data_IF_290093991296
#
_entry.id   IF_290093991296
#
_cell.length_a   1.000
_cell.length_b   1.000
_cell.length_c   1.000
_cell.angle_alpha   90.00
_cell.angle_beta   90.00
_cell.angle_gamma   90.00
#
_symmetry.space_group_name_H-M   'P 1'
#
loop_
_entity.id
_entity.type
_entity.pdbx_description
1 polymer ?
#
# COMPACT_ATOMS: atom_id res chain seq x y z
N UNK A 1 34.09 -8.36 5.97
CA UNK A 1 33.71 -9.61 4.72
C UNK A 1 33.36 -11.25 5.77
N UNK A 2 32.24 -11.31 6.38
CA UNK A 2 31.97 -12.34 6.58
C UNK A 2 30.62 -13.38 5.85
N UNK A 3 31.19 -14.01 5.05
CA UNK A 3 30.86 -15.00 3.77
C UNK A 3 29.60 -16.20 4.66
N UNK A 4 28.36 -15.73 5.20
CA UNK A 4 27.28 -16.10 5.65
C UNK A 4 26.34 -16.50 4.56
N UNK A 5 26.69 -17.82 4.26
CA UNK A 5 26.17 -17.94 2.90
C UNK A 5 24.72 -18.37 2.94
N UNK A 6 24.11 -18.27 4.41
CA UNK A 6 22.85 -18.32 4.83
C UNK A 6 22.03 -17.31 4.35
N UNK A 7 22.56 -15.91 4.37
CA UNK A 7 21.93 -14.36 3.45
C UNK A 7 22.36 -14.52 2.25
N UNK A 8 22.87 -15.23 1.50
CA UNK A 8 23.13 -15.15 0.23
C UNK A 8 22.17 -15.93 -0.21
N UNK A 9 22.18 -17.37 0.24
CA UNK A 9 21.16 -18.45 0.00
C UNK A 9 19.33 -17.49 0.12
N UNK A 10 19.59 -16.74 1.03
CA UNK A 10 17.73 -16.07 1.26
C UNK A 10 18.14 -15.04 0.37
N UNK A 11 18.56 -14.28 0.00
CA UNK A 11 18.57 -13.51 -0.91
C UNK A 11 18.16 -14.59 -2.43
N UNK A 12 18.40 -15.17 -2.90
CA UNK A 12 18.54 -15.88 -4.13
C UNK A 12 17.36 -16.24 -3.90
N UNK A 13 16.71 -17.03 -2.82
CA UNK A 13 15.65 -17.63 -2.60
C UNK A 13 14.75 -16.25 -2.99
N UNK A 14 14.84 -14.98 -2.55
CA UNK A 14 13.98 -13.76 -2.51
C UNK A 14 13.65 -13.90 -4.26
N UNK A 15 14.85 -13.66 -4.31
CA UNK A 15 15.15 -13.16 -6.26
C UNK A 15 14.65 -14.28 -7.50
N UNK A 16 14.43 -15.38 -7.09
CA UNK A 16 13.88 -15.89 -7.28
C UNK A 16 12.17 -16.44 -7.58
N UNK A 17 11.71 -15.90 -6.60
CA UNK A 17 10.53 -15.33 -6.15
C UNK A 17 9.93 -13.95 -6.70
N UNK A 18 10.08 -13.43 -6.47
CA UNK A 18 10.14 -11.98 -6.86
C UNK A 18 10.04 -12.04 -8.71
N UNK A 19 11.11 -12.67 -8.92
CA UNK A 19 11.61 -12.28 -10.25
C UNK A 19 12.80 -11.42 -10.81
N UNK A 20 13.35 -10.93 -11.60
CA UNK A 20 14.49 -9.89 -12.26
C UNK A 20 13.70 -8.60 -11.89
N UNK A 21 12.57 -7.70 -12.15
CA UNK A 21 11.56 -6.48 -11.69
C UNK A 21 11.31 -6.37 -10.18
N UNK A 22 10.88 -7.68 -9.24
CA UNK A 22 10.22 -7.24 -8.25
C UNK A 22 10.98 -6.58 -7.10
N UNK A 23 10.53 -6.09 -6.18
CA UNK A 23 11.52 -5.18 -5.51
C UNK A 23 11.09 -5.98 -3.85
N UNK A 24 12.90 -6.19 -3.65
CA UNK A 24 13.30 -7.00 -2.09
C UNK A 24 13.06 -5.70 -1.29
N UNK A 25 12.51 -5.45 -0.09
CA UNK A 25 12.91 -4.63 0.84
C UNK A 25 12.99 -5.43 2.20
N UNK A 26 13.71 -4.55 3.06
CA UNK A 26 14.15 -5.80 4.00
C UNK A 26 13.84 -4.67 5.53
N UNK A 27 13.32 -5.36 6.36
CA UNK A 27 12.44 -4.58 7.74
C UNK A 27 13.07 -5.31 8.90
N UNK A 28 13.54 -4.72 10.22
CA UNK A 28 14.05 -5.32 11.33
C UNK A 28 12.68 -6.26 12.19
N UNK A 29 12.68 -7.39 11.75
CA UNK A 29 11.97 -8.54 12.40
C UNK A 29 12.49 -8.67 14.30
N UNK A 30 11.20 -9.02 14.41
CA UNK A 30 11.11 -9.11 16.53
C UNK A 30 11.70 -10.60 16.99
N UNK A 31 11.87 -11.53 15.69
CA UNK A 31 12.08 -13.06 15.94
C UNK A 31 13.53 -12.92 15.75
N UNK A 32 13.91 -14.48 16.33
CA UNK A 32 15.15 -14.74 16.34
C UNK A 32 15.72 -15.40 15.31
N UNK A 33 14.24 -15.51 14.42
CA UNK A 33 14.66 -16.41 13.11
C UNK A 33 13.87 -15.14 11.97
N UNK A 34 14.77 -15.79 10.57
CA UNK A 34 14.49 -14.87 9.42
C UNK A 34 13.66 -15.33 8.38
N UNK A 35 12.22 -14.48 8.11
CA UNK A 35 11.48 -14.41 7.44
C UNK A 35 11.43 -14.33 6.05
N UNK A 36 10.53 -14.77 5.24
CA UNK A 36 10.92 -14.38 3.98
C UNK A 36 9.21 -14.69 3.47
N UNK A 37 8.58 -12.92 3.40
CA UNK A 37 7.35 -12.88 2.63
C UNK A 37 7.16 -12.44 1.54
N UNK A 38 6.45 -13.42 0.63
CA UNK A 38 6.24 -12.78 -0.35
C UNK A 38 4.81 -11.96 -0.51
N UNK A 39 4.70 -10.55 -0.70
CA UNK A 39 3.48 -9.90 -1.38
C UNK A 39 2.99 -9.61 -2.90
N UNK A 40 2.07 -10.75 -3.26
CA UNK A 40 1.73 -10.31 -4.37
C UNK A 40 0.52 -8.99 -4.68
N UNK A 41 1.13 -8.04 -4.91
CA UNK A 41 0.06 -6.55 -5.67
C UNK A 41 1.09 -5.73 -6.21
N UNK A 42 0.62 -4.18 -5.58
CA UNK A 42 1.74 -3.25 -6.40
C UNK A 42 1.82 -2.52 -5.31
N UNK A 43 3.00 -1.97 -5.04
CA UNK A 43 3.22 -0.47 -3.59
C UNK A 43 3.52 0.68 -4.82
N UNK A 44 3.01 1.89 -3.69
CA UNK A 44 3.73 3.14 -4.71
C UNK A 44 4.24 3.48 -3.20
N UNK A 45 5.22 4.59 -3.09
CA UNK A 45 5.76 5.25 -2.48
C UNK A 45 5.05 6.51 -2.03
N UNK A 46 3.59 6.10 -2.01
CA UNK A 46 2.67 7.26 -1.03
C UNK A 46 1.55 6.85 -0.49
N UNK A 47 2.01 7.71 0.91
CA UNK A 47 0.90 7.05 1.80
C UNK A 47 -0.53 7.38 1.46
N UNK A 48 -1.55 8.04 2.63
CA UNK A 48 -2.73 8.53 3.16
C UNK A 48 -2.37 9.97 2.80
N UNK A 49 -3.32 11.13 2.99
CA UNK A 49 -2.98 12.41 2.52
C UNK A 49 -3.17 12.92 3.99
N UNK A 50 -4.05 12.22 5.39
CA UNK A 50 -4.77 12.65 5.94
C UNK A 50 -4.70 11.71 7.15
N UNK A 51 -4.68 11.65 8.50
CA UNK A 51 -4.34 11.14 9.54
C UNK A 51 -5.67 10.56 9.93
N UNK A 52 -6.74 11.34 9.14
CA UNK A 52 -7.99 11.03 9.91
C UNK A 52 -8.79 10.02 9.35
N UNK A 53 -8.05 9.54 7.82
CA UNK A 53 -8.32 8.11 7.54
C UNK A 53 -7.91 6.74 7.96
N UNK A 54 -7.23 6.84 9.24
CA UNK A 54 -6.68 5.57 9.42
C UNK A 54 -7.78 4.80 10.39
N UNK A 55 -7.77 3.47 9.66
CA UNK A 55 -9.12 3.19 10.90
C UNK A 55 -8.63 1.64 11.50
N UNK A 56 -7.24 1.23 11.08
CA UNK A 56 -6.50 0.83 12.89
C UNK A 56 -5.07 1.42 13.05
N UNK A 57 -5.68 1.96 14.25
CA UNK A 57 -4.85 2.56 15.12
C UNK A 57 -3.37 2.32 15.83
N UNK A 58 -3.83 1.26 15.98
CA UNK A 58 -2.29 0.04 16.72
C UNK A 58 -1.01 0.01 15.26
N UNK A 59 -1.37 -0.20 14.41
CA UNK A 59 -0.71 -0.20 13.04
C UNK A 59 -0.43 1.33 12.42
N UNK A 60 -1.20 2.17 12.74
CA UNK A 60 -1.02 3.50 11.66
C UNK A 60 -1.83 3.31 10.25
N UNK A 61 -2.30 2.18 10.07
CA UNK A 61 -2.84 1.96 8.74
C UNK A 61 -4.05 2.30 8.39
N UNK A 62 -4.34 2.06 6.83
CA UNK A 62 -5.58 2.46 6.64
C UNK A 62 -6.21 0.87 5.49
N UNK A 63 -6.80 0.23 6.01
CA UNK A 63 -7.22 -1.32 5.43
C UNK A 63 -8.78 -0.80 4.65
N UNK A 64 -8.55 -0.96 3.44
CA UNK A 64 -9.91 -1.73 2.75
C UNK A 64 -9.80 -2.29 2.25
N UNK A 65 -11.57 -3.11 2.03
CA UNK A 65 -11.79 -4.48 1.78
C UNK A 65 -12.66 -4.08 0.33
N UNK A 66 -12.43 -4.67 -0.50
CA UNK A 66 -13.27 -4.88 -1.63
C UNK A 66 -13.46 -3.00 -1.94
N UNK A 67 -12.93 -1.86 -2.15
CA UNK A 67 -13.06 -1.03 -2.61
C UNK A 67 -13.29 -0.63 -4.06
N UNK A 68 -14.29 0.40 -4.46
CA UNK A 68 -14.27 1.26 -5.32
C UNK A 68 -12.80 1.73 -5.66
N UNK A 69 -12.35 1.59 -6.77
CA UNK A 69 -10.99 3.10 -7.32
C UNK A 69 -11.19 3.50 -7.48
N UNK A 70 -11.34 4.96 -7.32
CA UNK A 70 -11.39 6.23 -8.52
C UNK A 70 -10.06 6.68 -8.85
N UNK A 71 -9.38 6.76 -9.96
CA UNK A 71 -8.39 7.25 -10.71
C UNK A 71 -8.73 7.98 -11.09
N UNK A 72 -7.66 9.36 -10.66
CA UNK A 72 -8.18 11.02 -11.39
C UNK A 72 -6.50 11.30 -11.96
N UNK A 73 -6.45 11.68 -12.75
CA UNK A 73 -4.73 12.17 -13.39
C UNK A 73 -4.38 13.57 -13.12
N UNK A 74 -5.17 14.26 -12.49
CA UNK A 74 -4.69 15.11 -12.33
C UNK A 74 -5.21 16.30 -10.42
N UNK A 75 -5.01 17.11 -10.21
CA UNK A 75 -5.46 17.47 -8.57
C UNK A 75 -6.90 17.67 -8.61
N UNK A 76 -7.62 17.68 -7.70
CA UNK A 76 -8.64 17.74 -7.19
C UNK A 76 -8.83 19.38 -6.43
N UNK A 77 -9.13 20.08 -7.06
CA UNK A 77 -8.90 21.75 -6.08
C UNK A 77 -10.39 21.51 -5.65
N UNK A 78 -11.44 21.12 -5.76
CA UNK A 78 -12.68 21.18 -5.15
C UNK A 78 -13.52 20.03 -5.09
N UNK A 79 -13.80 19.84 -3.88
CA UNK A 79 -14.02 18.73 -3.00
C UNK A 79 -15.68 18.38 -3.68
N UNK A 80 -16.23 19.35 -3.88
CA UNK A 80 -17.90 19.11 -4.28
C UNK A 80 -18.25 18.75 -5.42
N UNK A 81 -17.07 18.72 -6.31
CA UNK A 81 -17.44 17.69 -7.48
C UNK A 81 -17.08 16.35 -7.82
N UNK A 82 -16.80 16.02 -6.04
CA UNK A 82 -16.97 14.42 -5.59
C UNK A 82 -17.99 13.92 -4.95
N UNK A 83 -18.79 15.01 -5.00
CA UNK A 83 -20.32 14.59 -4.09
C UNK A 83 -21.09 13.48 -5.01
N UNK A 84 -21.15 13.93 -6.16
CA UNK A 84 -22.00 12.63 -6.49
C UNK A 84 -21.57 11.55 -6.82
N UNK A 85 -20.21 11.21 -6.49
CA UNK A 85 -19.76 10.16 -6.39
C UNK A 85 -19.49 9.84 -5.18
N UNK A 86 -19.27 10.22 -4.03
CA UNK A 86 -19.74 10.13 -2.75
C UNK A 86 -20.61 9.53 -2.26
N UNK A 87 -21.79 10.05 -3.08
CA UNK A 87 -23.66 9.74 -2.55
C UNK A 87 -23.51 8.27 -3.16
N UNK A 88 -22.80 7.76 -3.75
CA UNK A 88 -23.38 6.72 -4.65
C UNK A 88 -22.73 5.65 -3.97
N UNK A 89 -21.41 5.94 -3.74
CA UNK A 89 -20.46 5.06 -3.07
C UNK A 89 -21.06 4.68 -1.35
N UNK A 90 -21.66 5.79 -0.98
CA UNK A 90 -22.29 5.51 0.32
C UNK A 90 -23.29 4.70 0.23
N UNK A 91 -24.29 4.74 -0.86
CA UNK A 91 -25.21 3.94 -0.92
C UNK A 91 -24.57 2.61 -1.25
N UNK A 92 -23.92 2.41 -1.82
CA UNK A 92 -23.39 1.29 -2.06
C UNK A 92 -22.54 0.31 -0.73
N UNK A 93 -22.35 1.05 0.08
CA UNK A 93 -22.11 0.71 1.08
C UNK A 93 -20.35 -0.22 1.16
N UNK A 94 -19.56 0.35 0.34
CA UNK A 94 -18.74 -0.13 0.03
C UNK A 94 -17.34 1.17 0.21
N UNK A 95 -16.09 0.77 0.63
CA UNK A 95 -14.97 1.66 0.46
C UNK A 95 -14.98 2.50 -0.61
N UNK A 96 -14.14 3.79 -0.37
CA UNK A 96 -13.42 4.43 -1.87
C UNK A 96 -11.93 4.36 -1.30
N UNK A 97 -10.96 4.24 -2.31
CA UNK A 97 -9.56 4.59 -2.60
C UNK A 97 -9.55 5.66 -3.77
N UNK A 98 -8.96 6.71 -3.60
CA UNK A 98 -9.22 7.85 -4.27
C UNK A 98 -7.24 8.04 -4.64
N UNK A 99 -7.25 8.15 -6.24
CA UNK A 99 -5.52 8.32 -6.20
C UNK A 99 -5.67 9.62 -7.80
N UNK A 100 -5.23 10.55 -7.06
CA UNK A 100 -4.75 11.37 -7.89
C UNK A 100 -3.64 12.15 -7.57
N UNK A 101 -3.08 13.14 -8.60
CA UNK A 101 -2.45 13.89 -8.26
C UNK A 101 -1.99 14.74 -7.08
N UNK A 102 -2.86 15.07 -6.81
CA UNK A 102 -3.17 15.94 -5.29
C UNK A 102 -4.62 16.70 -5.37
N UNK A 103 -5.23 16.35 -3.50
CA UNK A 103 -6.32 16.99 -3.32
C UNK A 103 -6.61 17.62 -2.16
N UNK A 104 -6.73 19.15 -3.27
CA UNK A 104 -7.46 20.08 -2.32
C UNK A 104 -8.55 20.97 -1.76
N UNK A 105 -8.83 21.11 -0.53
CA UNK A 105 -9.93 21.37 0.48
C UNK A 105 -9.98 21.88 1.39
#
# INVERSE_FOLDING_TARGET
>A
ANSDSSIGDRIAEAMEKVGKEGVITVEDGKSLNDELDIVEGMQFDRGYLSPYFINNPDKQSVILENPFILLFVKKISNIRDLLPVLEQVAKAGRPLLIIAEDIEG
#
